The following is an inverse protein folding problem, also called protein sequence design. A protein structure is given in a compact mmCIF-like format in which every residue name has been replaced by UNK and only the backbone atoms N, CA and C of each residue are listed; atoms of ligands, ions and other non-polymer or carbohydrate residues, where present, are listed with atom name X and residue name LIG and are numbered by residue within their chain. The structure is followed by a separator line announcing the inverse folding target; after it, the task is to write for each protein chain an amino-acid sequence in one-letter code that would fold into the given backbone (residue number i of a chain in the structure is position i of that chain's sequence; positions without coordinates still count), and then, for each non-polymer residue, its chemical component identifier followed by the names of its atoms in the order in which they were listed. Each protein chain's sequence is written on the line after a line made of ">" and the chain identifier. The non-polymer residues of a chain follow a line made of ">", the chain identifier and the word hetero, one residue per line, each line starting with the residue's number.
data_IF_959965145279
#
_entry.id   IF_959965145279
#
_cell.length_a   1.000
_cell.length_b   1.000
_cell.length_c   1.000
_cell.angle_alpha   90.00
_cell.angle_beta   90.00
_cell.angle_gamma   90.00
#
_symmetry.space_group_name_H-M   'P 1'
#
loop_
_entity.id
_entity.type
_entity.pdbx_description
1 polymer ?
#
# COMPACT_ATOMS: atom_id res chain seq x y z
N UNK A 1 -12.56 -4.19 -10.99
CA UNK A 1 -11.03 -3.78 -10.82
C UNK A 1 -10.63 -4.38 -9.86
N UNK A 2 -9.00 -4.19 -9.95
CA UNK A 2 -8.16 -5.18 -8.67
C UNK A 2 -8.07 -3.96 -7.96
N UNK A 3 -8.36 -4.74 -6.30
CA UNK A 3 -7.64 -3.60 -4.87
C UNK A 3 -6.69 -3.02 -5.48
N UNK A 4 -5.95 -3.38 -5.88
CA UNK A 4 -4.44 -2.49 -6.48
C UNK A 4 -4.57 -1.03 -7.00
N UNK A 5 -5.58 -1.18 -8.27
CA UNK A 5 -5.72 -0.25 -9.09
C UNK A 5 -6.74 0.65 -8.20
N UNK A 6 -7.66 -0.20 -7.54
CA UNK A 6 -8.68 1.15 -6.74
C UNK A 6 -7.71 1.70 -5.36
N UNK A 7 -7.06 1.16 -4.87
CA UNK A 7 -6.10 2.22 -3.87
C UNK A 7 -5.19 2.96 -4.57
N UNK A 8 -4.52 2.69 -5.73
CA UNK A 8 -3.51 3.57 -6.47
C UNK A 8 -4.29 4.70 -6.82
N UNK A 9 -5.52 4.75 -7.27
CA UNK A 9 -6.55 5.83 -8.54
C UNK A 9 -6.92 6.39 -6.88
N UNK A 10 -7.27 6.01 -5.74
CA UNK A 10 -7.49 6.92 -5.00
C UNK A 10 -6.78 7.70 -3.95
N UNK A 11 -5.38 6.91 -3.88
CA UNK A 11 -4.28 7.36 -2.88
C UNK A 11 -2.92 8.08 -3.23
N UNK A 12 -2.94 7.60 -4.94
CA UNK A 12 -1.27 8.16 -5.48
C UNK A 12 -1.43 9.55 -5.66
N UNK A 13 -2.66 10.60 -5.80
CA UNK A 13 -2.53 11.82 -5.56
C UNK A 13 -1.74 12.17 -4.23
N UNK A 14 -2.15 11.90 -3.38
CA UNK A 14 -1.49 12.32 -1.82
C UNK A 14 0.25 12.23 -2.06
N UNK A 15 0.95 11.69 -2.68
CA UNK A 15 2.02 11.53 -3.39
C UNK A 15 2.82 12.87 -3.22
N UNK A 16 1.41 14.02 -3.95
CA UNK A 16 2.10 15.55 -3.87
C UNK A 16 2.49 16.09 -2.27
N UNK A 17 1.37 15.22 -1.29
CA UNK A 17 1.75 15.95 0.17
C UNK A 17 3.33 15.27 0.41
N UNK A 18 3.84 14.69 -0.01
CA UNK A 18 5.00 14.10 0.65
C UNK A 18 5.83 15.18 0.53
N UNK A 19 6.22 16.03 -0.48
CA UNK A 19 6.98 17.12 -0.41
C UNK A 19 6.42 18.50 0.94
N UNK A 20 5.71 18.38 1.27
CA UNK A 20 5.18 19.31 2.69
C UNK A 20 5.06 18.86 3.78
N UNK A 21 4.52 17.67 3.75
CA UNK A 21 4.24 17.02 5.31
C UNK A 21 5.44 15.79 5.77
N UNK A 22 6.49 16.10 5.94
CA UNK A 22 7.82 14.86 6.03
C UNK A 22 6.85 14.29 7.50
N UNK A 23 6.11 14.54 8.36
CA UNK A 23 5.55 13.56 9.23
C UNK A 23 4.88 12.73 8.65
N UNK A 24 4.06 12.68 7.34
CA UNK A 24 3.31 12.06 6.58
C UNK A 24 3.75 11.46 5.71
N UNK A 25 5.10 11.49 5.11
CA UNK A 25 6.42 10.68 4.82
C UNK A 25 6.81 9.62 5.42
N UNK A 26 7.53 9.77 6.60
CA UNK A 26 7.64 9.44 7.29
C UNK A 26 6.57 8.04 8.14
N UNK A 27 5.94 8.25 7.92
CA UNK A 27 4.39 7.56 8.48
C UNK A 27 4.20 6.49 7.57
N UNK A 28 4.20 6.61 6.41
CA UNK A 28 3.90 6.56 5.02
C UNK A 28 5.66 5.21 4.84
N UNK A 29 6.76 6.15 5.00
CA UNK A 29 7.79 4.92 5.15
C UNK A 29 7.64 3.78 5.88
N UNK A 30 7.45 4.11 7.30
CA UNK A 30 7.02 2.97 8.23
C UNK A 30 6.07 1.99 7.87
N UNK A 31 5.09 2.51 7.09
CA UNK A 31 3.91 1.38 6.82
C UNK A 31 4.64 0.82 5.73
N UNK A 32 5.46 1.00 4.37
CA UNK A 32 5.92 0.57 3.50
C UNK A 32 6.64 -0.56 4.19
N UNK A 33 7.78 -0.25 5.08
CA UNK A 33 8.70 -1.48 5.65
C UNK A 33 8.03 -2.19 5.95
N UNK A 34 7.19 -1.89 7.08
CA UNK A 34 5.97 -2.94 7.72
C UNK A 34 5.31 -3.91 6.76
N UNK A 35 4.80 -3.48 5.68
CA UNK A 35 4.00 -3.80 4.78
C UNK A 35 5.27 -5.09 4.25
N UNK A 36 6.33 -4.65 3.85
CA UNK A 36 7.30 -5.60 2.98
C UNK A 36 7.96 -6.92 4.09
N UNK A 37 7.53 -6.23 5.31
CA UNK A 37 8.36 -7.25 6.59
C UNK A 37 7.10 -8.34 6.27
N UNK A 38 6.23 -8.13 6.69
CA UNK A 38 4.80 -8.94 6.39
C UNK A 38 4.50 -10.10 5.23
N UNK A 39 5.11 -9.88 3.81
CA UNK A 39 4.71 -10.29 3.11
C UNK A 39 6.36 -10.80 2.62
N UNK A 40 7.42 -10.92 3.09
CA UNK A 40 8.30 -11.58 3.40
C UNK A 40 8.44 -12.93 4.22
N UNK A 41 7.64 -12.47 5.67
CA UNK A 41 7.20 -13.48 6.75
C UNK A 41 6.57 -14.68 6.06
N UNK A 42 6.22 -14.60 5.19
CA UNK A 42 5.34 -15.61 4.42
C UNK A 42 6.19 -16.21 3.34
N UNK A 43 7.46 -15.86 2.82
CA UNK A 43 8.37 -16.63 2.26
C UNK A 43 9.35 -16.67 2.66
N UNK A 44 9.75 -18.00 2.65
CA UNK A 44 11.10 -18.74 3.40
C UNK A 44 12.29 -18.20 2.51
N UNK A 45 12.78 -17.54 2.51
CA UNK A 45 13.95 -16.75 1.77
C UNK A 45 15.16 -15.64 2.76
N UNK A 46 16.41 -15.79 2.63
CA UNK A 46 17.27 -14.79 3.54
C UNK A 46 17.55 -13.67 2.39
N UNK A 47 16.77 -13.61 1.24
CA UNK A 47 16.81 -12.41 -0.23
C UNK A 47 15.75 -11.70 -0.03
N UNK A 48 15.35 -10.44 0.44
CA UNK A 48 14.77 -9.24 0.07
C UNK A 48 13.92 -9.21 -1.46
N UNK A 49 13.03 -9.71 -1.71
CA UNK A 49 12.60 -10.00 -2.37
C UNK A 49 11.66 -8.44 -3.05
N UNK A 50 11.58 -8.30 -4.29
CA UNK A 50 10.55 -7.62 -4.45
C UNK A 50 8.92 -7.87 -4.48
N UNK A 51 7.91 -6.96 -3.64
CA UNK A 51 6.73 -7.68 -3.50
C UNK A 51 5.90 -8.24 -4.66
N UNK A 52 5.48 -9.62 -4.48
CA UNK A 52 4.74 -10.03 -5.70
C UNK A 52 3.64 -9.53 -5.79
N UNK A 53 2.63 -9.40 -6.75
CA UNK A 53 1.26 -8.39 -7.02
C UNK A 53 0.62 -9.08 -6.60
N UNK A 54 0.33 -10.76 -6.14
CA UNK A 54 -0.51 -11.49 -5.55
C UNK A 54 -0.72 -11.48 -4.40
N UNK A 55 0.75 -11.29 -3.43
CA UNK A 55 0.74 -11.18 -2.31
C UNK A 55 -0.07 -9.92 -1.51
N UNK A 56 0.44 -8.55 -2.30
CA UNK A 56 0.23 -7.55 -2.07
C UNK A 56 -1.55 -7.06 -2.31
N UNK A 57 -1.90 -7.61 -3.19
CA UNK A 57 -3.21 -7.62 -3.53
C UNK A 57 -4.22 -8.24 -2.39
N UNK A 58 -4.07 -9.58 -1.94
CA UNK A 58 -4.70 -10.20 -1.15
C UNK A 58 -4.37 -9.49 0.47
N UNK A 59 -2.99 -8.68 0.72
CA UNK A 59 -3.19 -8.53 1.49
C UNK A 59 -4.14 -6.76 1.75
N UNK A 60 -4.03 -5.80 0.47
CA UNK A 60 -4.71 -4.97 0.13
C UNK A 60 -6.46 -5.27 0.36
N UNK A 61 -6.94 -6.67 0.01
CA UNK A 61 -8.51 -7.10 -0.08
C UNK A 61 -8.94 -7.09 1.40
N UNK A 62 -7.64 -8.10 2.13
CA UNK A 62 -8.09 -8.43 3.48
C UNK A 62 -7.61 -7.18 4.54
N UNK A 63 -6.94 -5.72 4.15
CA UNK A 63 -7.29 -4.57 4.96
C UNK A 63 -8.20 -3.82 4.32
N UNK A 64 -8.91 -4.37 3.13
CA UNK A 64 -9.83 -3.03 2.41
C UNK A 64 -10.96 -3.79 3.78
N UNK A 65 -11.07 -5.36 3.66
CA UNK A 65 -12.36 -5.58 4.46
C UNK A 65 -12.68 -5.51 5.70
N UNK A 66 -11.15 -5.47 6.34
CA UNK A 66 -11.53 -4.48 7.76
C UNK A 66 -11.93 -3.17 7.95
N UNK A 67 -11.33 -2.87 6.94
CA UNK A 67 -11.77 -1.38 6.79
C UNK A 67 -13.49 -0.80 7.30
N UNK A 68 -14.27 -1.57 5.99
CA UNK A 68 -15.76 -1.66 5.70
C UNK A 68 -15.97 -2.12 7.09
N UNK A 69 -15.73 -3.63 7.78
CA UNK A 69 -16.23 -4.23 8.76
C UNK A 69 -15.95 -2.87 10.24
N UNK A 70 -15.21 -1.87 9.84
CA UNK A 70 -15.18 -0.91 11.05
C UNK A 70 -16.17 0.18 10.53
N UNK A 71 -16.91 0.37 9.03
CA UNK A 71 -17.39 1.52 8.76
C UNK A 71 -16.44 2.53 8.43
N UNK A 72 -14.86 2.39 8.62
CA UNK A 72 -14.39 3.38 8.01
C UNK A 72 -14.21 4.12 7.36
N UNK A 73 -14.11 5.48 7.14
CA UNK A 73 -14.46 6.67 6.76
C UNK A 73 -12.95 7.43 6.29
N UNK A 74 -12.69 8.14 5.39
CA UNK A 74 -11.40 8.61 4.98
C UNK A 74 -11.87 10.14 5.82
N UNK A 75 -11.11 10.05 6.74
CA UNK A 75 -10.59 11.36 7.09
C UNK A 75 -10.20 12.50 6.53
N UNK A 76 -10.25 13.91 6.51
CA UNK A 76 -9.70 15.18 6.41
C UNK A 76 -8.08 14.97 6.30
N UNK A 77 -7.64 14.05 6.94
CA UNK A 77 -6.43 13.57 7.57
C UNK A 77 -5.39 12.78 7.36
N UNK A 78 -3.93 12.08 7.68
CA UNK A 78 -3.64 11.29 7.72
C UNK A 78 -3.72 10.37 9.09
N UNK A 79 -4.84 9.34 8.99
CA UNK A 79 -5.22 7.95 10.12
C UNK A 79 -4.46 6.87 9.85
N UNK A 80 -3.86 5.97 10.10
CA UNK A 80 -3.44 4.86 10.16
C UNK A 80 -3.80 4.19 8.62
N UNK A 81 -4.86 4.21 8.41
CA UNK A 81 -5.65 3.82 7.28
C UNK A 81 -5.39 4.60 6.12
N UNK A 82 -5.44 5.74 6.21
CA UNK A 82 -4.83 6.70 4.90
C UNK A 82 -3.29 6.45 4.74
N UNK A 83 -2.58 6.55 5.76
CA UNK A 83 -1.03 6.12 5.79
C UNK A 83 -0.86 5.09 5.11
N UNK A 84 -1.70 3.62 5.63
CA UNK A 84 -1.40 2.32 5.10
C UNK A 84 -1.87 2.07 3.57
N UNK A 85 -2.76 2.67 3.13
CA UNK A 85 -3.40 2.73 1.66
C UNK A 85 -2.41 3.38 0.94
N UNK A 86 -2.03 4.48 1.10
CA UNK A 86 -0.62 5.62 0.84
C UNK A 86 0.51 4.64 0.78
N UNK A 87 0.72 3.78 1.82
CA UNK A 87 1.94 3.18 1.36
C UNK A 87 1.47 2.05 0.12
N UNK A 88 0.70 1.11 0.53
CA UNK A 88 0.28 0.12 -0.56
C UNK A 88 0.28 0.90 -2.13
N UNK A 89 -0.44 1.81 -2.57
CA UNK A 89 -0.22 2.57 -3.27
C UNK A 89 0.83 2.93 -3.77
N UNK A 90 2.09 3.57 -2.96
CA UNK A 90 3.62 3.62 -3.38
C UNK A 90 3.81 2.43 -4.08
N UNK A 91 3.70 1.10 -3.20
CA UNK A 91 4.77 0.37 -3.57
C UNK A 91 3.93 -0.77 -4.77
N UNK A 92 2.89 -0.06 -5.23
CA UNK A 92 2.05 -1.11 -6.39
C UNK A 92 3.11 0.07 -7.57
N UNK A 93 2.83 1.49 -7.28
CA UNK A 93 3.65 2.27 -8.22
C UNK A 93 5.12 2.07 -8.35
N UNK A 94 5.49 1.81 -7.30
CA UNK A 94 7.72 1.63 -7.62
C UNK A 94 7.83 0.29 -8.03
N UNK A 95 6.64 -0.88 -7.99
CA UNK A 95 6.99 -1.79 -8.22
C UNK A 95 6.57 -2.21 -9.86
N UNK A 96 5.79 -1.35 -10.43
CA UNK A 96 4.68 -1.27 -11.21
C UNK A 96 3.43 -2.54 -11.71
N UNK A 97 3.13 -2.38 -10.44
CA UNK A 97 2.48 -3.97 -10.08
C UNK A 97 1.19 -3.94 -11.10
N UNK A 98 0.76 -3.05 -11.56
CA UNK A 98 -0.12 -2.64 -12.54
C UNK A 98 0.07 -2.80 -13.81
N UNK A 99 1.11 -3.08 -14.33
CA UNK A 99 1.54 -3.13 -15.71
C UNK A 99 0.79 -4.90 -16.37
N UNK A 100 0.21 -5.31 -17.07
CA UNK A 100 0.16 -5.92 -17.57
C UNK A 100 1.72 -6.56 -18.23
N UNK A 101 1.65 -7.98 -17.70
CA UNK A 101 2.98 -8.71 -17.87
C UNK A 101 3.21 -8.22 -19.92
N UNK A 102 3.71 -7.46 -20.39
CA UNK A 102 4.26 -7.68 -21.77
C UNK A 102 5.11 -9.05 -22.30
N UNK A 103 4.05 -9.90 -22.87
CA UNK A 103 4.66 -11.24 -23.06
C UNK A 103 5.64 -10.86 -24.07
#
# INVERSE_FOLDING_TARGET
>A
MSPLARISSAFAPRFAEFVFEPAFTAAVDQHVAEIRERLQANHPGLVPRQPHREDLADYALGFLDALDELDWREPVGHDYAVCRLTAISWLVERHDLLATPTE
#
